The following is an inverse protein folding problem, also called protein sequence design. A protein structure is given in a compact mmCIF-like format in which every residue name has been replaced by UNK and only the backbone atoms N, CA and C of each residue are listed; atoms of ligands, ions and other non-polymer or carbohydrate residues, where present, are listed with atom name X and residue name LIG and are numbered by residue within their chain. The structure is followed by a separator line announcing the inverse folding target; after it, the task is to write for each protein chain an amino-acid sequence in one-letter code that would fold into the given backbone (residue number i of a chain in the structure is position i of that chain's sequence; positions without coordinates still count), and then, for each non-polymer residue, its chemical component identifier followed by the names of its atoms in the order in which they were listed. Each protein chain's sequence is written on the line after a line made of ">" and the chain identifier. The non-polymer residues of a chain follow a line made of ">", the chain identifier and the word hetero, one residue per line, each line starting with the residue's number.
data_IF_809298373590
#
_entry.id   IF_809298373590
#
_cell.length_a   1.000
_cell.length_b   1.000
_cell.length_c   1.000
_cell.angle_alpha   90.00
_cell.angle_beta   90.00
_cell.angle_gamma   90.00
#
_symmetry.space_group_name_H-M   'P 1'
#
loop_
_entity.id
_entity.type
_entity.pdbx_description
1 polymer ?
#
# COMPACT_ATOMS: atom_id res chain seq x y z
N UNK A 1 9.35 -25.49 3.56
CA UNK A 1 7.79 -24.70 3.90
C UNK A 1 8.08 -23.10 3.32
N UNK A 2 8.50 -22.61 2.24
CA UNK A 2 8.60 -21.56 1.49
C UNK A 2 7.12 -21.44 0.52
N UNK A 3 6.36 -21.87 0.14
CA UNK A 3 5.31 -21.78 -0.36
C UNK A 3 3.88 -21.45 0.30
N UNK A 4 4.22 -21.26 1.85
CA UNK A 4 3.33 -20.92 2.59
C UNK A 4 3.43 -19.72 3.11
N UNK A 5 4.41 -19.02 3.00
CA UNK A 5 4.67 -17.71 3.39
C UNK A 5 4.13 -16.73 2.43
N UNK A 6 4.47 -16.61 0.95
CA UNK A 6 4.19 -16.03 -0.16
C UNK A 6 2.32 -15.91 0.13
N UNK A 7 2.04 -17.35 0.55
CA UNK A 7 0.59 -16.88 0.45
C UNK A 7 0.00 -16.48 1.71
N UNK A 8 0.66 -16.71 3.30
CA UNK A 8 0.40 -15.36 4.15
C UNK A 8 0.59 -14.50 4.14
N UNK A 9 1.81 -13.62 2.89
CA UNK A 9 1.83 -12.33 2.99
C UNK A 9 0.37 -11.94 1.94
N UNK A 10 0.61 -12.66 1.02
CA UNK A 10 -0.79 -12.11 -0.04
C UNK A 10 -2.19 -12.22 1.23
N UNK A 11 -2.20 -12.89 1.35
CA UNK A 11 -3.63 -13.10 2.47
C UNK A 11 -3.54 -11.57 3.39
N UNK A 12 -2.34 -11.70 3.72
CA UNK A 12 -2.05 -9.75 4.93
C UNK A 12 -2.23 -8.71 4.06
N UNK A 13 -1.36 -8.37 2.70
CA UNK A 13 -1.26 -7.77 1.76
C UNK A 13 -2.33 -7.40 1.06
N UNK A 14 -3.09 -7.99 0.61
CA UNK A 14 -4.30 -7.97 0.25
C UNK A 14 -5.56 -7.05 0.43
N UNK A 15 -5.58 -7.16 2.02
CA UNK A 15 -6.72 -6.27 2.61
C UNK A 15 -6.48 -5.31 3.19
N UNK A 16 -4.81 -5.35 3.60
CA UNK A 16 -4.14 -4.03 4.00
C UNK A 16 -4.12 -3.21 2.92
N UNK A 17 -4.19 -3.94 1.44
CA UNK A 17 -3.81 -2.80 0.40
C UNK A 17 -5.83 -2.05 -0.13
N UNK A 18 -7.02 -2.94 -0.02
CA UNK A 18 -7.87 -2.93 0.17
C UNK A 18 -8.58 -1.90 1.09
N UNK A 19 -8.18 -2.03 2.53
CA UNK A 19 -8.36 -1.25 3.28
C UNK A 19 -7.73 0.49 3.16
N UNK A 20 -6.64 0.64 2.92
CA UNK A 20 -5.90 1.64 2.18
C UNK A 20 -6.58 2.06 1.28
N UNK A 21 -6.80 2.23 0.08
CA UNK A 21 -7.31 2.03 -0.81
C UNK A 21 -8.58 3.08 -0.32
N UNK A 22 -9.49 1.59 0.08
CA UNK A 22 -10.40 1.99 0.45
C UNK A 22 -10.64 3.60 1.14
N UNK A 23 -9.89 3.66 2.45
CA UNK A 23 -9.40 4.44 3.13
C UNK A 23 -8.85 5.92 2.57
N UNK A 24 -8.20 6.26 1.12
CA UNK A 24 -7.63 6.88 0.45
C UNK A 24 -9.13 7.57 -0.37
N UNK A 25 -9.82 6.96 -0.81
CA UNK A 25 -11.10 7.32 -1.56
C UNK A 25 -12.20 8.20 -1.13
N UNK A 26 -12.03 7.30 0.58
CA UNK A 26 -13.14 8.17 1.18
C UNK A 26 -12.68 9.53 1.83
N UNK A 27 -10.99 9.68 1.76
CA UNK A 27 -10.15 10.78 2.04
C UNK A 27 -10.28 11.87 0.59
N UNK A 28 -10.64 11.47 -0.50
CA UNK A 28 -10.28 12.20 -1.64
C UNK A 28 -12.03 12.74 -2.08
N UNK A 29 -12.84 12.26 -1.22
CA UNK A 29 -14.05 13.33 -1.12
C UNK A 29 -14.46 14.14 -0.43
N UNK A 30 -13.39 14.19 0.64
CA UNK A 30 -12.70 15.61 1.43
C UNK A 30 -12.30 16.56 0.76
N UNK A 31 -11.21 15.83 -0.22
CA UNK A 31 -9.61 16.93 -0.45
C UNK A 31 -9.94 17.31 -1.60
N UNK A 32 -10.46 16.31 -2.60
CA UNK A 32 -10.32 16.39 -3.71
C UNK A 32 -11.60 17.73 -4.30
N UNK A 33 -11.79 18.25 -5.99
CA UNK A 33 -12.65 19.20 -6.39
C UNK A 33 -12.55 20.40 -5.81
N UNK A 34 -11.67 20.51 -5.12
CA UNK A 34 -11.49 22.32 -4.53
C UNK A 34 -10.32 22.93 -5.78
N UNK A 35 -9.40 22.31 -5.85
CA UNK A 35 -8.08 22.70 -6.82
C UNK A 35 -7.61 21.76 -7.44
N UNK A 36 -7.05 22.02 -8.80
CA UNK A 36 -6.63 20.64 -9.95
C UNK A 36 -4.91 20.30 -9.09
N UNK A 37 -4.23 21.30 -8.35
CA UNK A 37 -3.24 21.30 -8.06
C UNK A 37 -2.85 20.30 -6.90
N UNK A 38 -4.34 20.73 -6.12
CA UNK A 38 -4.59 19.62 -4.60
C UNK A 38 -4.80 18.30 -5.08
N UNK A 39 -5.73 18.09 -6.09
CA UNK A 39 -6.08 16.89 -6.53
C UNK A 39 -4.74 15.89 -6.83
N UNK A 40 -3.82 16.66 -7.90
CA UNK A 40 -2.43 16.58 -8.25
C UNK A 40 -1.39 15.82 -6.77
N UNK A 41 -1.41 16.69 -5.97
CA UNK A 41 -0.53 16.44 -4.76
C UNK A 41 -0.90 15.39 -3.96
N UNK A 42 -2.39 15.41 -3.49
CA UNK A 42 -2.94 14.33 -2.99
C UNK A 42 -2.82 12.86 -3.60
N UNK A 43 -3.04 12.97 -4.70
CA UNK A 43 -2.74 11.31 -5.31
C UNK A 43 -1.42 11.20 -5.22
N UNK A 44 -0.25 11.88 -6.04
CA UNK A 44 0.96 11.63 -6.15
C UNK A 44 1.49 11.43 -4.50
N UNK A 45 0.84 11.45 -3.20
CA UNK A 45 1.56 11.35 -1.70
C UNK A 45 0.69 10.20 -1.58
N UNK A 46 -0.52 10.01 -1.69
CA UNK A 46 -1.26 9.17 -1.68
C UNK A 46 -0.76 7.58 -2.45
N UNK A 47 -0.18 7.84 -4.07
CA UNK A 47 0.45 6.53 -4.73
C UNK A 47 1.66 6.17 -4.40
N UNK A 48 2.73 7.36 -3.30
CA UNK A 48 3.58 6.70 -3.21
C UNK A 48 4.07 6.46 -1.25
N UNK A 49 3.19 6.76 -0.15
CA UNK A 49 3.04 6.95 0.81
C UNK A 49 3.51 5.58 1.08
N UNK A 50 2.69 4.90 0.64
CA UNK A 50 2.57 3.07 0.56
C UNK A 50 3.76 2.13 0.34
N UNK A 51 4.53 2.90 0.23
CA UNK A 51 5.85 1.76 -0.54
C UNK A 51 7.15 1.88 0.70
N UNK A 52 7.02 2.73 1.52
CA UNK A 52 7.80 1.98 2.53
C UNK A 52 7.55 0.86 3.20
N UNK A 53 5.49 0.92 3.12
CA UNK A 53 4.89 -0.20 3.45
C UNK A 53 5.69 -1.66 2.75
N UNK A 54 5.66 -1.56 1.59
CA UNK A 54 6.01 -2.17 0.77
C UNK A 54 7.24 -2.84 0.96
N UNK A 55 7.90 -2.10 1.07
CA UNK A 55 9.78 -2.15 0.80
C UNK A 55 9.62 -2.97 2.32
N UNK A 56 9.17 -3.04 3.85
CA UNK A 56 9.20 -3.74 4.63
C UNK A 56 8.96 -5.38 4.65
N UNK A 57 7.61 -5.42 4.09
CA UNK A 57 7.34 -6.91 3.39
C UNK A 57 8.31 -7.22 2.74
N UNK A 58 8.24 -6.76 1.21
CA UNK A 58 9.99 -7.65 0.64
C UNK A 58 10.64 -7.41 1.09
N UNK A 59 11.28 -6.80 1.74
CA UNK A 59 12.56 -7.12 2.46
C UNK A 59 12.44 -8.39 3.74
N UNK A 60 11.46 -8.56 4.53
CA UNK A 60 11.14 -9.69 5.04
C UNK A 60 11.16 -10.62 4.61
N UNK A 61 10.48 -10.65 3.39
CA UNK A 61 10.50 -11.89 2.31
C UNK A 61 11.88 -12.23 2.13
N UNK A 62 12.39 -11.54 1.45
CA UNK A 62 13.96 -11.74 0.64
C UNK A 62 14.77 -12.02 2.36
N UNK A 63 14.61 -11.59 3.45
CA UNK A 63 16.06 -11.97 4.60
C UNK A 63 15.66 -13.45 5.10
N UNK A 64 14.35 -13.87 4.52
CA UNK A 64 13.99 -15.45 5.06
C UNK A 64 13.99 -16.22 3.77
N UNK A 65 14.45 -15.59 2.99
CA UNK A 65 14.20 -16.63 1.10
C UNK A 65 16.00 -17.03 0.80
N UNK A 66 16.96 -16.08 1.82
CA UNK A 66 18.23 -16.57 1.60
C UNK A 66 19.00 -17.61 1.86
N UNK A 67 18.55 -18.73 2.66
CA UNK A 67 19.12 -19.85 3.46
C UNK A 67 18.98 -20.77 2.80
#
# INVERSE_FOLDING_TARGET
>A
MARWRHFTVAVGLVPALIIYVGMMMVLADYITNIHWLIDLVFYVLAGLIWIPAAGKVVGWLAKHESH
#
